data_IF_980048614704
#
_entry.id   IF_980048614704
#
_cell.length_a   1.000
_cell.length_b   1.000
_cell.length_c   1.000
_cell.angle_alpha   90.00
_cell.angle_beta   90.00
_cell.angle_gamma   90.00
#
_symmetry.space_group_name_H-M   'P 1'
#
loop_
_entity.id
_entity.type
_entity.pdbx_description
1 polymer ?
#
# COMPACT_ATOMS: atom_id res chain seq x y z
N UNK A 1 65.90 -28.64 6.92
CA UNK A 1 64.37 -27.89 7.15
C UNK A 1 64.41 -26.92 7.78
N UNK A 2 63.52 -26.21 7.66
CA UNK A 2 63.73 -24.81 8.60
C UNK A 2 62.21 -24.10 7.75
N UNK A 3 60.89 -24.36 8.00
CA UNK A 3 59.99 -23.31 8.12
C UNK A 3 59.22 -22.97 9.20
N UNK A 4 59.90 -21.37 9.65
CA UNK A 4 58.48 -20.87 10.26
C UNK A 4 58.31 -19.45 9.99
N UNK A 5 57.62 -19.30 9.05
CA UNK A 5 57.33 -18.00 9.15
C UNK A 5 55.87 -18.23 9.27
N UNK A 6 55.39 -16.79 10.05
CA UNK A 6 54.37 -16.13 10.30
C UNK A 6 53.16 -15.98 8.92
N UNK A 7 52.28 -16.94 9.34
CA UNK A 7 50.96 -16.59 8.31
C UNK A 7 49.61 -15.77 8.69
N UNK A 8 48.83 -15.58 7.30
CA UNK A 8 47.35 -14.94 8.00
C UNK A 8 46.63 -16.49 8.15
N UNK A 9 45.91 -16.43 8.99
CA UNK A 9 44.21 -16.91 9.44
C UNK A 9 43.58 -17.02 7.57
N UNK A 10 42.48 -17.50 7.61
CA UNK A 10 41.82 -17.31 6.74
C UNK A 10 40.14 -16.15 7.13
N UNK A 11 39.94 -15.10 5.92
CA UNK A 11 39.22 -14.60 6.49
C UNK A 11 38.23 -14.56 7.23
N UNK A 12 37.90 -13.98 8.19
CA UNK A 12 35.93 -14.44 8.77
C UNK A 12 35.40 -14.11 7.50
N UNK A 13 33.70 -14.53 7.22
CA UNK A 13 32.66 -13.79 7.49
C UNK A 13 32.81 -11.95 6.69
N UNK A 14 32.19 -11.69 6.26
CA UNK A 14 31.92 -10.29 6.24
C UNK A 14 31.01 -10.08 7.19
N UNK A 15 30.71 -8.56 8.49
CA UNK A 15 30.02 -8.11 8.70
C UNK A 15 28.93 -7.81 8.32
N UNK A 16 27.39 -7.66 9.37
CA UNK A 16 26.58 -7.15 8.46
C UNK A 16 26.76 -5.27 7.76
N UNK A 17 25.80 -5.16 7.06
CA UNK A 17 26.22 -3.81 6.39
C UNK A 17 25.92 -2.67 7.34
N UNK A 18 26.49 -1.67 7.55
CA UNK A 18 26.88 -0.50 8.92
C UNK A 18 25.27 0.25 8.47
N UNK A 19 24.45 0.45 9.48
CA UNK A 19 23.04 1.35 9.56
C UNK A 19 23.27 2.80 9.30
N UNK A 20 24.53 3.06 9.08
CA UNK A 20 24.58 4.78 8.90
C UNK A 20 24.68 4.98 7.45
N UNK A 21 23.21 5.18 6.77
CA UNK A 21 22.88 4.84 5.12
C UNK A 21 24.06 6.32 4.75
N UNK A 22 24.48 6.67 5.50
CA UNK A 22 25.44 8.10 4.85
C UNK A 22 27.07 7.71 4.62
N UNK A 23 27.51 6.25 5.26
CA UNK A 23 28.93 5.58 5.06
C UNK A 23 29.12 4.12 5.27
N UNK A 24 28.02 3.39 4.60
CA UNK A 24 27.82 2.13 4.77
C UNK A 24 29.07 1.09 4.43
N UNK A 25 29.42 0.21 5.59
CA UNK A 25 30.73 -0.11 5.22
C UNK A 25 30.31 -1.74 6.33
N UNK A 26 31.25 -2.71 5.97
CA UNK A 26 31.16 -3.83 5.97
C UNK A 26 32.75 -4.38 6.33
N UNK A 27 32.99 -5.09 7.43
CA UNK A 27 33.86 -5.08 7.97
C UNK A 27 34.64 -6.89 8.04
N UNK A 28 35.98 -7.31 7.59
CA UNK A 28 36.03 -8.47 8.17
C UNK A 28 37.56 -8.73 8.17
N UNK A 29 38.14 -9.66 9.33
CA UNK A 29 39.35 -9.80 9.92
C UNK A 29 39.77 -11.26 9.85
N UNK A 30 40.81 -10.90 9.77
CA UNK A 30 42.20 -12.19 9.91
C UNK A 30 43.00 -11.90 11.18
N UNK A 31 43.55 -13.48 11.55
CA UNK A 31 44.62 -13.08 12.62
C UNK A 31 45.78 -13.76 12.15
N UNK A 32 46.74 -12.76 12.26
CA UNK A 32 48.10 -13.52 12.11
C UNK A 32 49.00 -14.37 13.08
N UNK A 33 49.06 -15.56 12.84
CA UNK A 33 49.84 -16.66 13.76
C UNK A 33 50.90 -16.46 13.42
N UNK A 34 51.41 -16.36 14.55
CA UNK A 34 53.05 -15.92 14.66
C UNK A 34 53.71 -17.46 15.10
N UNK A 35 54.32 -18.38 14.59
CA UNK A 35 55.24 -19.51 15.11
C UNK A 35 56.55 -19.02 16.10
N UNK A 36 56.47 -19.31 17.26
CA UNK A 36 57.52 -18.86 18.10
C UNK A 36 58.70 -19.60 18.59
N UNK A 37 59.32 -19.49 17.34
CA UNK A 37 61.00 -19.78 17.23
C UNK A 37 62.26 -18.72 17.38
N UNK A 38 61.58 -17.85 18.24
CA UNK A 38 63.07 -16.50 18.42
C UNK A 38 62.89 -15.48 17.46
N UNK A 39 62.18 -15.52 16.21
CA UNK A 39 62.28 -14.15 15.17
C UNK A 39 60.66 -13.91 14.90
N UNK A 40 60.57 -13.00 16.00
CA UNK A 40 59.20 -11.95 15.91
C UNK A 40 58.79 -11.87 14.55
N UNK A 41 58.71 -12.34 14.18
CA UNK A 41 58.67 -11.81 12.32
C UNK A 41 57.03 -11.55 12.01
N UNK A 42 55.95 -10.43 11.85
CA UNK A 42 54.76 -10.17 12.03
C UNK A 42 54.62 -10.10 10.53
N UNK A 43 53.16 -10.60 10.58
CA UNK A 43 52.91 -10.90 9.27
C UNK A 43 52.69 -9.88 8.33
N UNK A 44 52.83 -9.20 7.17
CA UNK A 44 53.16 -8.49 6.35
C UNK A 44 51.21 -8.02 5.81
N UNK A 45 50.56 -6.97 5.73
CA UNK A 45 49.59 -6.79 5.32
C UNK A 45 48.97 -6.54 6.71
N UNK A 46 47.26 -6.02 6.45
CA UNK A 46 46.11 -5.62 7.45
C UNK A 46 45.64 -6.89 7.73
N UNK A 47 45.19 -6.80 9.22
CA UNK A 47 44.56 -7.56 9.99
C UNK A 47 43.18 -7.49 9.61
N UNK A 48 42.71 -6.13 8.60
CA UNK A 48 41.12 -5.78 8.80
C UNK A 48 40.79 -5.20 7.85
N UNK A 49 39.92 -5.71 7.12
CA UNK A 49 39.60 -4.85 5.58
C UNK A 49 38.01 -4.73 6.11
N UNK A 50 37.78 -3.65 5.12
CA UNK A 50 36.71 -2.84 4.93
C UNK A 50 36.58 -2.39 3.03
N UNK A 51 35.06 -2.59 3.49
CA UNK A 51 34.46 -2.66 1.92
C UNK A 51 33.11 -1.96 2.11
N UNK A 52 32.83 -0.81 1.30
CA UNK A 52 31.45 -0.30 1.15
C UNK A 52 30.35 -1.07 0.80
N UNK A 53 29.27 -1.47 1.08
CA UNK A 53 28.20 -2.08 0.75
C UNK A 53 26.56 -1.11 1.16
N UNK A 54 25.81 -1.68 -0.04
CA UNK A 54 24.09 -1.16 0.55
C UNK A 54 23.45 -2.46 1.13
N UNK A 55 23.15 -1.53 2.51
CA UNK A 55 22.13 -2.16 3.09
C UNK A 55 20.74 -2.15 2.26
N UNK A 56 19.20 -3.18 2.50
CA UNK A 56 18.05 -2.75 2.21
C UNK A 56 17.82 -1.72 2.91
N UNK A 57 18.04 -1.38 4.17
CA UNK A 57 17.33 -0.26 5.19
C UNK A 57 17.53 1.03 4.68
N UNK A 58 18.30 1.32 3.32
CA UNK A 58 18.96 2.12 3.22
C UNK A 58 18.73 2.73 1.57
N UNK A 59 17.16 2.15 1.53
CA UNK A 59 17.02 2.48 -0.04
C UNK A 59 15.88 3.52 0.51
N UNK A 60 15.83 5.02 -0.67
CA UNK A 60 15.51 5.86 -0.35
C UNK A 60 13.93 5.33 -1.43
N UNK A 61 12.70 4.92 -1.06
CA UNK A 61 11.46 4.82 -1.36
C UNK A 61 10.61 6.25 -1.42
N UNK A 62 9.83 6.30 -2.67
CA UNK A 62 9.00 7.04 -2.76
C UNK A 62 7.94 7.04 -1.83
N UNK A 63 7.62 7.54 -0.68
CA UNK A 63 6.21 7.57 0.25
C UNK A 63 5.84 8.36 0.44
N UNK A 64 6.03 9.84 -0.14
CA UNK A 64 5.11 11.02 -0.34
C UNK A 64 3.44 10.88 -0.18
N UNK A 65 3.27 11.08 0.66
CA UNK A 65 1.66 10.68 1.29
C UNK A 65 0.72 12.23 0.59
N UNK A 66 0.72 12.28 -1.01
CA UNK A 66 -0.80 12.83 -1.04
C UNK A 66 -0.10 12.83 -2.79
N UNK A 67 -0.53 12.30 -3.65
CA UNK A 67 -0.62 12.26 -5.04
C UNK A 67 0.06 13.51 -6.08
N UNK A 68 1.39 13.43 -5.93
CA UNK A 68 1.87 14.39 -6.55
C UNK A 68 3.05 13.54 -7.40
N UNK A 69 2.51 13.82 -8.68
CA UNK A 69 3.37 13.56 -10.24
C UNK A 69 4.66 13.53 -9.90
N UNK A 70 5.60 13.04 -9.26
CA UNK A 70 7.17 13.21 -9.60
C UNK A 70 7.48 12.66 -10.48
N UNK A 71 8.59 13.08 -11.25
CA UNK A 71 9.31 12.63 -12.90
C UNK A 71 10.65 12.55 -12.70
N UNK A 72 11.49 11.59 -12.93
CA UNK A 72 12.42 11.92 -13.28
C UNK A 72 12.72 12.64 -14.97
N UNK A 73 13.63 13.26 -15.07
CA UNK A 73 14.30 14.17 -16.04
C UNK A 73 15.60 12.67 -16.55
N UNK A 74 15.57 12.21 -17.78
CA UNK A 74 16.48 11.48 -18.15
C UNK A 74 17.62 12.00 -18.19
N UNK A 75 18.09 13.16 -18.46
CA UNK A 75 19.05 13.75 -18.79
C UNK A 75 19.65 15.04 -18.21
N UNK A 76 18.94 15.60 -17.13
CA UNK A 76 19.37 16.69 -16.11
C UNK A 76 19.54 18.06 -16.52
N UNK A 77 19.18 18.19 -17.52
CA UNK A 77 19.41 19.29 -18.47
C UNK A 77 18.17 20.27 -18.07
N UNK A 78 17.95 21.63 -17.88
CA UNK A 78 16.91 22.29 -17.45
C UNK A 78 16.46 22.74 -19.00
N UNK A 79 15.36 22.46 -19.34
CA UNK A 79 14.90 22.68 -20.57
C UNK A 79 14.43 21.72 -21.82
N UNK A 80 12.94 21.30 -21.70
CA UNK A 80 12.65 20.53 -23.09
C UNK A 80 13.29 19.41 -23.12
N UNK A 81 13.27 18.23 -22.74
CA UNK A 81 13.04 16.50 -23.03
C UNK A 81 11.89 15.72 -22.71
N UNK A 82 11.42 15.43 -24.42
CA UNK A 82 10.17 14.91 -24.41
C UNK A 82 9.81 13.12 -23.47
N UNK A 83 10.62 13.33 -22.25
CA UNK A 83 10.74 11.52 -21.89
C UNK A 83 11.02 11.79 -20.10
N UNK A 84 9.74 12.42 -19.80
CA UNK A 84 9.78 11.83 -18.36
C UNK A 84 8.66 11.00 -17.76
N UNK A 85 9.87 10.21 -17.18
CA UNK A 85 9.48 8.69 -16.52
C UNK A 85 8.45 9.30 -15.30
N UNK A 86 7.09 8.36 -14.98
CA UNK A 86 6.60 9.53 -13.54
C UNK A 86 6.94 8.59 -12.49
N UNK A 87 6.93 8.83 -11.11
CA UNK A 87 7.59 8.13 -10.37
C UNK A 87 6.01 8.08 -9.36
N UNK A 88 5.75 6.57 -9.17
CA UNK A 88 4.84 5.69 -8.53
C UNK A 88 5.13 5.60 -6.89
N UNK A 89 4.08 5.52 -6.02
CA UNK A 89 4.08 5.51 -4.59
C UNK A 89 4.91 3.94 -4.62
N UNK A 90 5.78 3.80 -3.97
CA UNK A 90 6.71 2.74 -3.55
C UNK A 90 7.75 2.20 -4.20
N UNK A 91 7.90 3.07 -5.41
CA UNK A 91 9.64 3.19 -6.34
C UNK A 91 10.71 3.86 -5.36
N UNK A 92 11.49 2.52 -6.14
CA UNK A 92 12.88 2.79 -5.20
C UNK A 92 13.90 3.52 -6.23
N UNK A 93 14.25 4.67 -5.25
CA UNK A 93 15.41 5.55 -6.19
C UNK A 93 16.91 4.92 -6.04
N UNK A 94 17.31 4.93 -7.15
CA UNK A 94 19.23 4.79 -6.67
C UNK A 94 19.55 6.35 -6.20
N UNK A 95 20.86 6.00 -6.05
CA UNK A 95 21.34 7.28 -4.86
C UNK A 95 21.55 8.36 -6.01
N UNK A 96 21.48 9.57 -5.59
CA UNK A 96 22.06 10.37 -6.58
C UNK A 96 21.25 10.71 -7.80
N UNK A 97 19.98 9.96 -7.60
CA UNK A 97 18.62 10.25 -8.78
C UNK A 97 18.32 11.40 -8.41
N UNK A 98 17.92 12.52 -9.45
CA UNK A 98 17.42 13.79 -9.28
C UNK A 98 15.64 13.82 -9.69
N UNK A 99 14.98 14.42 -9.20
CA UNK A 99 13.43 14.29 -9.60
C UNK A 99 13.05 15.38 -8.82
N UNK A 100 11.52 15.93 -9.69
CA UNK A 100 11.22 16.85 -9.52
C UNK A 100 9.78 16.88 -8.43
N UNK A 101 9.35 17.49 -7.39
CA UNK A 101 7.84 17.13 -7.03
C UNK A 101 7.91 19.12 -6.63
N UNK A 102 6.70 19.32 -7.11
CA UNK A 102 6.36 20.77 -7.50
C UNK A 102 7.37 21.46 -7.41
N UNK A 103 7.78 22.35 -7.14
CA UNK A 103 8.71 23.67 -7.58
C UNK A 103 9.86 23.05 -6.83
N UNK A 104 10.29 21.76 -5.91
CA UNK A 104 11.55 21.44 -5.16
C UNK A 104 12.14 20.10 -6.41
N UNK A 105 13.76 20.19 -6.23
CA UNK A 105 14.07 19.51 -6.80
C UNK A 105 14.80 18.86 -6.00
N UNK A 106 14.61 17.50 -5.78
CA UNK A 106 14.65 16.44 -4.90
C UNK A 106 15.84 15.23 -4.99
N UNK A 107 16.70 15.05 -4.37
CA UNK A 107 17.40 13.85 -4.76
C UNK A 107 17.68 12.63 -3.70
N UNK A 108 17.81 11.65 -3.98
CA UNK A 108 18.14 10.57 -3.35
C UNK A 108 19.72 10.65 -3.06
N UNK A 109 20.14 10.95 -1.06
CA UNK A 109 21.03 11.00 -0.19
C UNK A 109 20.76 10.44 0.89
N UNK A 110 22.38 9.44 0.90
CA UNK A 110 22.42 8.37 1.57
C UNK A 110 20.77 7.67 2.70
N UNK A 111 19.78 7.03 1.56
CA UNK A 111 18.90 6.35 1.70
C UNK A 111 17.86 7.49 2.27
N UNK A 112 17.69 8.41 2.22
CA UNK A 112 16.65 9.73 2.32
C UNK A 112 16.38 10.43 1.32
N UNK A 113 14.86 10.49 1.41
CA UNK A 113 14.60 11.87 0.20
C UNK A 113 15.23 13.37 0.58
N UNK A 114 15.92 13.78 0.01
CA UNK A 114 16.81 15.13 0.43
C UNK A 114 16.04 16.15 -0.66
N UNK A 115 15.13 17.06 -0.42
CA UNK A 115 14.54 18.18 -1.29
C UNK A 115 14.90 19.65 -1.14
N UNK A 116 15.07 20.54 -2.04
CA UNK A 116 15.26 22.08 -2.11
C UNK A 116 13.79 22.34 -0.90
N UNK A 117 14.01 23.15 -0.54
CA UNK A 117 13.31 24.03 0.21
C UNK A 117 12.71 25.38 -0.60
N UNK A 118 13.02 25.59 -1.73
CA UNK A 118 12.59 26.78 -2.52
C UNK A 118 10.95 26.63 -1.96
N UNK A 119 10.30 28.07 -2.23
CA UNK A 119 8.84 28.47 -1.97
C UNK A 119 8.69 28.86 -3.83
N UNK A 120 8.01 28.29 -4.37
CA UNK A 120 7.33 28.79 -5.47
C UNK A 120 7.24 30.05 -5.79
N UNK A 121 7.76 30.43 -7.03
CA UNK A 121 7.48 31.75 -7.25
C UNK A 121 6.20 32.14 -8.09
N UNK A 122 5.34 32.81 -7.67
CA UNK A 122 3.65 32.94 -7.93
C UNK A 122 3.00 32.12 -6.95
N UNK A 123 1.57 32.23 -7.12
CA UNK A 123 0.49 31.47 -6.65
C UNK A 123 0.87 29.74 -7.04
N UNK A 124 1.17 29.09 -6.75
CA UNK A 124 1.27 27.48 -6.98
C UNK A 124 0.92 26.72 -5.99
N UNK A 125 0.11 25.33 -6.96
CA UNK A 125 -0.78 24.35 -6.48
C UNK A 125 0.27 23.10 -6.50
N UNK A 126 0.04 22.36 -5.72
CA UNK A 126 0.41 21.01 -6.00
C UNK A 126 -0.31 20.39 -7.19
N UNK A 127 0.55 19.66 -7.93
CA UNK A 127 0.13 18.21 -9.01
C UNK A 127 -1.49 18.06 -8.49
N UNK A 128 -2.22 17.89 -9.47
CA UNK A 128 -3.65 17.18 -9.35
C UNK A 128 -3.36 15.58 -8.87
N UNK A 129 -4.21 15.14 -8.10
CA UNK A 129 -4.16 13.80 -7.38
C UNK A 129 -4.62 13.17 -8.72
N UNK A 130 -4.23 11.84 -8.49
CA UNK A 130 -4.76 11.06 -9.48
C UNK A 130 -6.37 10.95 -8.95
N UNK A 131 -7.05 10.70 -10.08
CA UNK A 131 -8.63 10.69 -10.22
C UNK A 131 -9.07 9.38 -9.02
N UNK A 132 -10.19 9.39 -8.19
CA UNK A 132 -10.26 8.56 -7.58
C UNK A 132 -11.21 7.68 -8.25
N UNK A 133 -11.69 6.54 -7.71
CA UNK A 133 -12.05 5.74 -8.47
C UNK A 133 -13.99 6.42 -8.35
N UNK A 134 -14.53 6.15 -9.45
CA UNK A 134 -15.95 6.71 -9.74
C UNK A 134 -16.59 6.33 -8.53
N UNK A 135 -17.88 7.51 -7.84
CA UNK A 135 -18.20 7.29 -6.57
C UNK A 135 -19.39 6.71 -6.58
N UNK A 136 -19.56 5.76 -7.48
CA UNK A 136 -20.48 4.43 -7.66
C UNK A 136 -19.85 3.11 -9.00
N UNK A 137 -19.70 1.81 -9.03
CA UNK A 137 -19.25 1.34 -9.30
C UNK A 137 -20.32 0.95 -10.52
N UNK A 138 -21.54 1.18 -10.62
CA UNK A 138 -22.26 1.16 -12.07
C UNK A 138 -22.41 2.60 -12.39
N UNK A 139 -22.86 2.81 -13.83
CA UNK A 139 -24.25 3.70 -14.57
C UNK A 139 -23.52 4.83 -14.12
N UNK A 140 -24.21 6.29 -13.92
CA UNK A 140 -23.38 7.51 -14.11
C UNK A 140 -23.37 7.30 -12.78
N UNK A 141 -22.11 8.55 -12.67
CA UNK A 141 -21.26 9.06 -11.72
C UNK A 141 -20.57 10.12 -11.28
N UNK A 142 -19.63 10.00 -10.35
CA UNK A 142 -18.57 11.47 -10.63
C UNK A 142 -17.41 10.68 -10.26
N UNK A 143 -16.09 11.09 -10.55
CA UNK A 143 -14.76 11.28 -9.78
C UNK A 143 -14.05 12.37 -9.49
N UNK A 144 -13.46 12.43 -8.49
CA UNK A 144 -12.69 13.57 -7.66
C UNK A 144 -11.41 13.79 -7.60
N UNK A 145 -10.52 14.54 -7.92
CA UNK A 145 -9.09 14.78 -7.62
C UNK A 145 -8.67 16.15 -6.92
N UNK A 146 -8.20 16.27 -6.21
CA UNK A 146 -7.97 17.75 -5.58
C UNK A 146 -6.01 17.62 -5.51
N UNK A 147 -6.13 18.76 -5.39
CA UNK A 147 -4.85 19.39 -5.26
C UNK A 147 -4.69 20.59 -3.80
N UNK A 148 -3.28 20.89 -3.56
CA UNK A 148 -3.25 21.76 -2.35
C UNK A 148 -2.38 22.94 -2.67
N UNK A 149 -3.08 24.15 -2.42
CA UNK A 149 -2.58 25.40 -2.27
C UNK A 149 -0.62 25.14 -1.51
N UNK A 150 0.39 25.60 -2.51
CA UNK A 150 1.20 25.65 -2.13
C UNK A 150 1.86 27.26 -1.30
N UNK A 151 2.96 27.22 -0.45
CA UNK A 151 3.13 28.36 0.17
C UNK A 151 4.03 29.24 -0.71
N UNK A 152 3.77 30.23 -1.52
CA UNK A 152 4.13 31.13 -2.67
C UNK A 152 4.44 32.70 -2.18
N UNK A 153 4.62 33.14 -2.37
CA UNK A 153 5.50 34.72 -2.17
C UNK A 153 4.56 36.06 -3.15
N UNK A 154 3.58 35.44 -3.97
CA UNK A 154 2.70 35.95 -4.82
C UNK A 154 2.02 37.10 -4.56
N UNK A 155 1.95 38.38 -5.00
CA UNK A 155 0.43 39.47 -4.91
C UNK A 155 -1.19 38.84 -5.48
N UNK A 156 -0.56 37.58 -6.50
CA UNK A 156 -2.27 37.41 -6.91
C UNK A 156 -3.20 36.72 -6.00
N UNK A 157 -4.46 37.02 -6.87
CA UNK A 157 -5.67 36.16 -5.87
C UNK A 157 -5.83 34.63 -6.53
N UNK A 158 -5.27 33.98 -5.57
CA UNK A 158 -5.03 32.45 -6.17
C UNK A 158 -6.33 31.89 -5.69
N UNK A 159 -7.19 32.23 -5.90
CA UNK A 159 -8.60 31.53 -6.11
C UNK A 159 -8.98 30.93 -7.49
N UNK A 160 -7.91 30.06 -7.48
CA UNK A 160 -8.28 28.70 -8.38
C UNK A 160 -8.96 27.52 -7.83
N UNK A 161 -9.90 26.29 -8.03
CA UNK A 161 -10.62 25.18 -7.64
C UNK A 161 -9.27 24.29 -6.82
N UNK A 162 -9.65 23.71 -5.92
CA UNK A 162 -9.07 23.20 -5.31
C UNK A 162 -9.30 21.27 -5.73
N UNK A 163 -10.41 21.53 -6.15
CA UNK A 163 -11.43 19.72 -5.99
C UNK A 163 -11.92 20.18 -7.39
N UNK A 164 -11.55 18.99 -8.35
CA UNK A 164 -12.32 19.12 -10.20
C UNK A 164 -13.13 17.59 -9.39
N UNK A 165 -14.08 17.91 -10.25
CA UNK A 165 -14.90 16.60 -10.55
C UNK A 165 -15.07 16.15 -11.55
N UNK A 166 -15.02 15.09 -12.22
CA UNK A 166 -15.41 14.84 -13.64
C UNK A 166 -16.49 13.77 -14.01
N UNK A 167 -17.54 13.67 -14.44
CA UNK A 167 -18.73 12.96 -15.06
C UNK A 167 -17.48 11.35 -15.37
N UNK A 168 -18.31 10.11 -14.74
CA UNK A 168 -17.64 9.37 -15.41
C UNK A 168 -19.05 8.08 -15.86
N UNK A 169 -18.98 7.55 -16.81
CA UNK A 169 -20.41 6.71 -17.14
C UNK A 169 -19.81 4.96 -17.45
N UNK A 170 -20.21 4.71 -16.16
CA UNK A 170 -19.68 3.07 -16.36
C UNK A 170 -20.60 2.13 -17.15
N UNK A 171 -20.61 0.83 -17.20
CA UNK A 171 -21.39 -0.05 -17.53
C UNK A 171 -23.08 0.11 -16.83
N UNK A 172 -24.27 -0.26 -17.58
CA UNK A 172 -25.20 -0.31 -16.74
C UNK A 172 -25.51 -1.22 -15.45
N UNK A 173 -26.02 -0.58 -14.61
CA UNK A 173 -26.38 -0.79 -13.29
C UNK A 173 -27.50 -2.45 -13.57
N UNK A 174 -28.08 -2.39 -14.78
CA UNK A 174 -29.09 -3.40 -15.04
C UNK A 174 -28.78 -4.63 -14.60
N UNK A 175 -27.14 -5.21 -15.48
CA UNK A 175 -27.27 -6.45 -15.58
C UNK A 175 -26.11 -6.98 -14.64
N UNK A 176 -25.50 -6.73 -13.81
CA UNK A 176 -24.77 -6.79 -12.83
C UNK A 176 -24.82 -7.67 -11.75
N UNK A 177 -25.71 -7.89 -11.21
CA UNK A 177 -26.23 -8.58 -9.68
C UNK A 177 -26.57 -9.82 -10.21
N UNK A 178 -25.43 -10.69 -9.64
CA UNK A 178 -25.88 -12.38 -9.73
C UNK A 178 -25.81 -13.05 -8.37
N UNK A 179 -26.47 -14.09 -8.52
CA UNK A 179 -26.32 -14.84 -7.66
C UNK A 179 -25.14 -15.69 -7.46
N UNK A 180 -24.99 -15.79 -6.40
CA UNK A 180 -23.02 -16.90 -6.29
C UNK A 180 -23.25 -17.81 -5.30
N UNK A 181 -22.74 -19.19 -5.48
CA UNK A 181 -22.34 -19.78 -4.69
C UNK A 181 -21.46 -19.62 -3.54
N UNK A 182 -21.30 -20.01 -2.49
CA UNK A 182 -19.69 -20.03 -1.89
C UNK A 182 -19.91 -21.42 -1.25
N UNK A 183 -19.36 -22.50 -1.49
CA UNK A 183 -19.23 -23.72 -0.11
C UNK A 183 -17.65 -23.98 -0.02
N UNK A 184 -17.82 -23.81 1.51
CA UNK A 184 -16.40 -23.75 2.05
C UNK A 184 -16.95 -24.07 3.79
N UNK A 185 -15.77 -23.72 4.89
CA UNK A 185 -15.51 -24.00 5.99
C UNK A 185 -16.12 -22.54 6.23
N UNK A 186 -17.13 -21.91 7.17
CA UNK A 186 -17.45 -20.57 7.76
C UNK A 186 -15.96 -20.52 9.23
N UNK A 187 -15.43 -19.51 9.19
CA UNK A 187 -14.40 -18.92 9.88
C UNK A 187 -14.66 -17.69 10.44
N UNK A 188 -14.74 -17.54 11.83
CA UNK A 188 -14.96 -16.25 12.21
C UNK A 188 -13.56 -16.15 12.68
N UNK A 189 -13.84 -13.79 13.13
CA UNK A 189 -12.38 -13.51 13.56
C UNK A 189 -12.08 -13.97 14.70
N UNK A 190 -12.69 -15.15 15.35
CA UNK A 190 -12.21 -15.09 16.38
C UNK A 190 -11.57 -16.92 16.59
N UNK A 191 -11.03 -17.49 15.36
CA UNK A 191 -10.45 -18.66 15.04
C UNK A 191 -11.34 -19.78 15.32
N UNK A 192 -12.59 -19.87 15.63
CA UNK A 192 -13.50 -20.71 15.34
C UNK A 192 -14.06 -21.16 13.94
N UNK A 193 -14.01 -22.30 13.58
CA UNK A 193 -14.39 -23.53 12.36
C UNK A 193 -15.80 -23.91 12.39
N UNK A 194 -16.36 -23.95 11.47
CA UNK A 194 -17.62 -24.75 11.27
C UNK A 194 -17.40 -25.97 11.21
N UNK A 195 -18.14 -26.88 11.84
CA UNK A 195 -17.60 -28.55 11.76
C UNK A 195 -18.37 -28.92 10.47
N UNK A 196 -18.85 -28.27 9.88
CA UNK A 196 -18.95 -28.77 7.89
C UNK A 196 -19.06 -27.75 7.58
N UNK A 197 -19.06 -28.24 5.79
CA UNK A 197 -18.59 -27.28 5.05
C UNK A 197 -19.89 -26.82 4.79
N UNK A 198 -20.03 -25.45 4.91
CA UNK A 198 -21.79 -24.72 4.19
C UNK A 198 -21.59 -24.60 2.63
N UNK A 199 -22.87 -24.76 2.38
CA UNK A 199 -22.86 -24.14 1.22
C UNK A 199 -24.06 -23.31 1.29
N UNK A 200 -23.88 -21.52 0.85
CA UNK A 200 -24.22 -20.33 0.85
C UNK A 200 -24.64 -20.07 -0.30
N UNK A 201 -24.97 -18.76 -0.39
CA UNK A 201 -25.51 -17.86 -1.43
C UNK A 201 -25.01 -16.42 -0.98
N UNK A 202 -24.78 -15.88 -2.50
CA UNK A 202 -24.70 -14.23 -1.71
C UNK A 202 -24.66 -13.75 -2.87
N UNK A 203 -25.36 -12.44 -3.11
CA UNK A 203 -25.38 -11.37 -3.98
C UNK A 203 -24.18 -10.77 -4.52
N UNK A 204 -23.68 -10.52 -5.76
CA UNK A 204 -22.76 -9.74 -5.93
C UNK A 204 -22.39 -9.31 -7.38
N UNK A 205 -21.76 -8.25 -8.04
CA UNK A 205 -21.72 -7.61 -9.48
C UNK A 205 -21.01 -6.22 -9.36
N UNK A 206 -21.48 -5.67 -10.36
CA UNK A 206 -21.03 -4.22 -10.98
C UNK A 206 -21.38 -3.14 -9.79
N UNK A 207 -22.46 -3.48 -8.81
CA UNK A 207 -22.53 -3.13 -7.65
C UNK A 207 -21.99 -3.26 -6.07
N UNK A 208 -20.81 -3.93 -7.13
CA UNK A 208 -19.68 -4.23 -5.44
C UNK A 208 -20.91 -5.78 -5.05
N UNK A 209 -19.50 -6.07 -4.10
CA UNK A 209 -20.09 -7.23 -3.52
C UNK A 209 -20.97 -6.71 -1.86
N UNK A 210 -21.78 -7.39 -1.77
CA UNK A 210 -22.54 -7.37 -0.26
C UNK A 210 -22.32 -8.60 0.55
N UNK A 211 -20.45 -8.80 0.34
CA UNK A 211 -19.82 -9.46 0.73
C UNK A 211 -19.48 -9.71 2.50
N UNK A 212 -20.12 -8.47 2.86
CA UNK A 212 -20.53 -8.98 4.43
C UNK A 212 -21.42 -10.30 4.90
N UNK A 213 -21.80 -10.83 4.32
CA UNK A 213 -22.99 -12.07 4.12
C UNK A 213 -22.43 -13.37 3.61
N UNK A 214 -22.69 -14.66 3.94
CA UNK A 214 -23.45 -15.08 5.51
C UNK A 214 -22.84 -14.14 6.69
N UNK A 215 -23.39 -12.85 6.59
CA UNK A 215 -23.39 -11.94 8.23
C UNK A 215 -23.45 -13.22 9.26
N UNK A 216 -22.40 -13.63 9.95
CA UNK A 216 -22.56 -14.63 11.27
C UNK A 216 -23.01 -13.74 12.01
N UNK A 217 -24.19 -14.02 11.95
CA UNK A 217 -25.54 -13.70 13.58
C UNK A 217 -24.94 -14.42 14.73
N UNK A 218 -24.44 -13.80 15.43
CA UNK A 218 -24.16 -14.67 17.17
C UNK A 218 -25.41 -14.95 18.04
N UNK A 219 -26.59 -14.01 17.18
CA UNK A 219 -28.32 -14.30 17.95
C UNK A 219 -29.19 -14.50 16.68
N UNK A 220 -29.87 -15.31 17.38
CA UNK A 220 -31.36 -15.50 16.16
C UNK A 220 -32.12 -14.58 15.73
N UNK A 221 -31.89 -13.29 16.53
CA UNK A 221 -32.70 -12.11 16.14
C UNK A 221 -32.03 -10.84 15.62
N UNK A 222 -30.56 -10.77 15.04
CA UNK A 222 -30.21 -9.79 14.92
C UNK A 222 -30.67 -9.67 13.46
N UNK A 223 -31.01 -8.42 12.75
CA UNK A 223 -31.88 -7.75 11.79
C UNK A 223 -30.78 -7.68 11.26
N UNK A 224 -30.56 -8.19 9.59
CA UNK A 224 -29.42 -7.65 9.00
C UNK A 224 -29.59 -6.25 8.17
N UNK A 225 -28.78 -5.72 9.21
CA UNK A 225 -28.34 -4.46 8.80
C UNK A 225 -27.15 -4.67 7.03
N UNK A 226 -27.45 -3.94 6.28
CA UNK A 226 -26.85 -3.69 5.21
C UNK A 226 -25.95 -2.68 5.25
N UNK A 227 -24.85 -3.27 6.10
CA UNK A 227 -23.38 -2.15 6.14
C UNK A 227 -22.71 -2.43 4.96
N UNK A 228 -23.21 -0.88 4.15
CA UNK A 228 -22.11 -1.03 2.15
C UNK A 228 -22.10 0.48 2.49
N UNK A 229 -20.88 0.95 1.75
CA UNK A 229 -20.56 2.32 0.97
C UNK A 229 -21.09 1.89 -0.22
N UNK A 230 -21.74 0.95 -0.76
CA UNK A 230 -22.87 1.04 -1.88
C UNK A 230 -24.14 -0.36 -1.75
N UNK A 231 -25.10 0.38 -1.77
CA UNK A 231 -25.96 -0.84 -1.33
C UNK A 231 -27.25 -1.25 -2.52
N UNK A 232 -26.36 -1.11 -4.22
CA UNK A 232 -27.22 -1.39 -5.10
C UNK A 232 -27.18 -2.98 -5.63
N UNK A 233 -27.04 -4.00 -4.89
CA UNK A 233 -27.43 -5.43 -4.99
C UNK A 233 -28.31 -5.86 -3.84
N UNK A 234 -29.98 -5.88 -3.91
CA UNK A 234 -31.12 -6.64 -3.02
C UNK A 234 -30.69 -8.16 -3.04
N UNK A 235 -31.87 -8.63 -2.41
CA UNK A 235 -31.87 -9.68 -2.65
C UNK A 235 -33.21 -10.14 -1.75
N UNK A 236 -33.64 -11.16 -1.69
CA UNK A 236 -34.81 -12.04 -0.81
C UNK A 236 -33.55 -13.47 -0.17
N UNK A 237 -33.66 -13.57 1.02
CA UNK A 237 -32.89 -14.58 1.76
C UNK A 237 -34.04 -15.49 1.84
N UNK A 238 -33.55 -16.62 1.61
CA UNK A 238 -34.10 -17.90 2.49
C UNK A 238 -33.77 -18.00 4.01
N UNK A 239 -34.47 -19.63 4.15
CA UNK A 239 -34.63 -20.10 5.68
C UNK A 239 -33.18 -19.86 6.35
N UNK A 240 -33.25 -19.52 7.57
CA UNK A 240 -32.07 -19.47 8.41
C UNK A 240 -31.37 -20.64 8.51
N UNK A 241 -30.44 -20.70 8.78
CA UNK A 241 -29.57 -22.75 8.72
C UNK A 241 -28.65 -22.18 10.17
N UNK A 242 -28.72 -23.47 11.05
CA UNK A 242 -27.66 -23.26 12.38
C UNK A 242 -25.92 -23.67 11.68
N UNK A 243 -25.01 -23.09 12.03
CA UNK A 243 -23.93 -24.12 12.01
C UNK A 243 -23.08 -23.89 12.76
N UNK A 244 -22.89 -25.27 13.21
CA UNK A 244 -22.25 -25.84 14.58
C UNK A 244 -21.01 -25.42 14.13
N UNK A 245 -20.06 -24.75 15.59
CA UNK A 245 -18.19 -24.49 15.06
C UNK A 245 -18.06 -24.55 16.39
N UNK A 246 -16.65 -25.10 16.30
CA UNK A 246 -15.41 -25.60 17.10
C UNK A 246 -14.52 -24.46 16.73
N UNK A 247 -14.10 -24.22 18.54
CA UNK A 247 -13.20 -23.19 18.45
C UNK A 247 -11.44 -24.15 18.74
N UNK A 248 -10.94 -22.72 18.54
CA UNK A 248 -8.88 -23.34 18.32
C UNK A 248 -8.68 -23.79 20.21
N UNK A 249 -9.97 -23.06 20.93
CA UNK A 249 -9.67 -23.38 22.36
C UNK A 249 -10.32 -24.77 23.10
N UNK A 250 -11.09 -25.37 21.93
CA UNK A 250 -12.18 -26.13 22.77
C UNK A 250 -13.51 -26.03 22.47
N UNK A 251 -13.89 -24.62 22.47
CA UNK A 251 -15.23 -23.94 22.75
C UNK A 251 -15.74 -23.88 21.51
N UNK A 252 -17.61 -24.80 21.92
CA UNK A 252 -18.47 -24.95 21.03
C UNK A 252 -19.83 -23.65 20.83
N UNK A 253 -19.51 -23.47 19.70
CA UNK A 253 -20.46 -22.23 19.37
C UNK A 253 -21.78 -22.71 18.25
N UNK A 254 -22.69 -22.11 18.11
CA UNK A 254 -23.50 -21.89 17.13
C UNK A 254 -23.67 -20.71 16.49
N UNK A 255 -23.18 -20.70 15.13
CA UNK A 255 -23.67 -19.15 14.53
C UNK A 255 -24.94 -19.52 13.42
N UNK A 256 -25.53 -18.34 12.88
CA UNK A 256 -26.79 -18.45 12.14
C UNK A 256 -26.46 -17.75 10.86
N UNK A 257 -26.63 -18.74 9.65
CA UNK A 257 -26.38 -17.81 8.56
C UNK A 257 -28.12 -17.82 7.53
N UNK A 258 -28.27 -17.03 6.75
CA UNK A 258 -29.34 -16.93 5.96
C UNK A 258 -28.93 -16.55 4.45
N UNK A 259 -28.87 -17.99 3.52
CA UNK A 259 -28.49 -17.69 2.18
C UNK A 259 -29.31 -17.07 1.29
N UNK A 260 -29.20 -16.46 1.04
CA UNK A 260 -29.67 -15.22 -0.45
C UNK A 260 -30.27 -16.30 -1.73
N UNK A 261 -31.21 -16.53 -1.79
CA UNK A 261 -32.76 -17.20 -2.78
C UNK A 261 -32.60 -16.29 -4.15
N UNK A 262 -32.48 -15.29 -4.30
CA UNK A 262 -32.39 -14.18 -4.93
C UNK A 262 -31.50 -13.19 -5.53
N UNK A 263 -31.35 -12.69 -6.65
CA UNK A 263 -30.82 -10.95 -6.01
C UNK A 263 -31.26 -10.24 -7.30
N UNK A 264 -31.51 -8.92 -7.24
CA UNK A 264 -31.72 -7.43 -8.18
C UNK A 264 -30.68 -6.42 -8.04
N UNK A 265 -30.63 -6.14 -9.04
CA UNK A 265 -29.60 -4.50 -8.99
C UNK A 265 -31.06 -3.38 -8.75
N UNK A 266 -30.48 -2.35 -8.01
CA UNK A 266 -30.99 -1.17 -7.72
C UNK A 266 -30.17 -0.52 -7.97
N UNK A 267 -30.45 1.02 -8.67
CA UNK A 267 -29.86 1.85 -8.32
C UNK A 267 -28.88 2.43 -7.17
N UNK A 268 -27.36 2.46 -7.78
CA UNK A 268 -26.91 2.90 -6.57
C UNK A 268 -27.20 4.48 -6.50
N UNK A 269 -27.85 4.72 -5.17
CA UNK A 269 -27.64 6.45 -4.50
C UNK A 269 -26.11 7.07 -4.00
N UNK A 270 -25.84 7.56 -4.31
CA UNK A 270 -25.01 8.54 -3.94
C UNK A 270 -25.48 8.99 -1.99
N UNK A 271 -25.00 8.64 -1.09
CA UNK A 271 -25.19 8.92 0.29
C UNK A 271 -25.19 10.23 0.61
N UNK A 272 -25.26 11.29 -0.57
CA UNK A 272 -25.76 12.90 -0.21
C UNK A 272 -26.94 13.17 -0.24
N UNK A 273 -27.84 12.12 -0.43
CA UNK A 273 -29.62 12.70 -0.86
C UNK A 273 -30.13 11.58 0.08
N UNK A 274 -29.63 10.85 1.26
CA UNK A 274 -30.05 10.21 2.56
C UNK A 274 -30.68 11.33 3.88
N UNK A 275 -30.79 12.44 3.82
CA UNK A 275 -31.14 12.95 4.56
C UNK A 275 -32.41 14.09 4.64
N UNK A 276 -33.15 13.97 3.65
CA UNK A 276 -34.11 14.58 3.01
C UNK A 276 -35.41 14.10 3.08
N UNK A 277 -35.77 12.80 3.31
CA UNK A 277 -37.21 12.16 3.43
C UNK A 277 -37.61 11.69 4.83
N UNK A 278 -37.68 11.94 6.08
CA UNK A 278 -38.20 11.42 6.91
C UNK A 278 -38.63 12.58 8.07
N UNK A 279 -39.41 13.90 7.93
CA UNK A 279 -40.08 14.00 8.57
C UNK A 279 -41.63 14.95 7.46
N UNK A 280 -42.19 14.03 7.67
CA UNK A 280 -43.85 13.98 7.37
C UNK A 280 -44.88 13.34 8.19
#
# INVERSE_FOLDING_TARGET
MGCNASYWSEWSPWSNCSSDCNAQKQTRTRICNVVSTGLNKPCEGNSTETKTCVSDLCQCIYAVNVNGLAYIEKDGILGYTNKTEKLSQGDILEEGVQFFQDCNTCTCRGGAIACTRKACLNCAYTMWSVWSKCSLPCGNSTKTRTRVKLTGRGQESCNKELTQTKTCNQSSCDAGCKLYKRVGYIIDGAGCTSNNIIDTSYCSGFCGESSSVPRIMEDANSILTMTNDCKCCTGQTGSQVSVPMTCSNGLKKTVYVRPMVSCSCNKCMNNANQISQTVG
#
